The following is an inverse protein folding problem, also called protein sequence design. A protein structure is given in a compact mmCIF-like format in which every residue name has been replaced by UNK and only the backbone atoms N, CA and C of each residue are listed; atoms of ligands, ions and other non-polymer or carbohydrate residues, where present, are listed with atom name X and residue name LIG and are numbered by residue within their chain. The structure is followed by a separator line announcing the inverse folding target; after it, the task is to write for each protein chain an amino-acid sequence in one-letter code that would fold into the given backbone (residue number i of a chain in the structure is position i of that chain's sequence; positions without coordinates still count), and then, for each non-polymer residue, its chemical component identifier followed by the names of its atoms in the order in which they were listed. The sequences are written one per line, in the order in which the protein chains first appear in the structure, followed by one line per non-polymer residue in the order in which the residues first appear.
data_IF_936523522652
#
_entry.id   IF_936523522652
#
_cell.length_a   1.000
_cell.length_b   1.000
_cell.length_c   1.000
_cell.angle_alpha   90.00
_cell.angle_beta   90.00
_cell.angle_gamma   90.00
#
_symmetry.space_group_name_H-M   'P 1'
#
loop_
_entity.id
_entity.type
_entity.pdbx_description
1 polymer ?
#
# COMPACT_ATOMS: atom_id res chain seq x y z
N UNK A 1 2.82 2.71 -4.47
CA UNK A 1 1.51 2.00 -5.36
C UNK A 1 2.57 2.13 -6.43
N UNK A 2 2.08 0.58 -6.84
CA UNK A 2 2.12 0.29 -8.83
C UNK A 2 1.20 0.88 -9.25
N UNK A 3 1.44 1.57 -10.38
CA UNK A 3 -0.43 2.55 -10.88
C UNK A 3 -0.66 1.12 -11.48
N UNK A 4 -0.07 0.24 -12.16
CA UNK A 4 -0.40 -1.02 -13.35
C UNK A 4 -1.51 -1.89 -12.11
N UNK A 5 -0.71 -2.80 -11.42
CA UNK A 5 -1.12 -3.63 -11.06
C UNK A 5 -2.16 -3.22 -9.14
N UNK A 6 -2.13 -2.05 -8.79
CA UNK A 6 -2.98 -1.17 -7.28
C UNK A 6 -2.03 -1.86 -6.51
N UNK A 7 -0.98 -2.48 -6.51
CA UNK A 7 -0.33 -3.23 -5.65
C UNK A 7 0.23 -1.94 -4.33
N UNK A 8 0.35 -2.02 -3.11
CA UNK A 8 1.15 -0.69 -2.10
C UNK A 8 1.70 -1.43 -1.26
N UNK A 9 2.85 -0.50 -1.13
CA UNK A 9 3.29 -0.99 -0.23
C UNK A 9 3.63 0.32 0.76
N UNK A 10 3.21 0.17 2.41
CA UNK A 10 3.41 0.65 3.43
C UNK A 10 4.40 0.72 3.97
N UNK A 11 5.88 1.40 3.36
CA UNK A 11 7.32 1.50 4.20
C UNK A 11 7.50 1.52 5.30
N UNK A 12 6.90 2.19 6.75
CA UNK A 12 6.88 2.82 7.45
C UNK A 12 5.74 3.58 8.05
N UNK A 13 6.41 3.72 9.52
CA UNK A 13 5.50 4.81 10.28
C UNK A 13 6.73 5.77 11.06
N UNK A 14 6.27 7.07 11.05
CA UNK A 14 7.58 7.56 11.61
C UNK A 14 6.83 9.05 11.86
N UNK A 15 6.99 10.03 12.93
CA UNK A 15 6.46 11.28 13.52
C UNK A 15 7.61 11.87 12.59
N UNK A 16 8.85 11.73 12.24
CA UNK A 16 9.45 12.80 12.19
C UNK A 16 10.33 12.20 10.68
N UNK A 17 9.86 12.20 9.30
CA UNK A 17 10.21 11.61 8.25
C UNK A 17 11.64 12.47 7.71
N UNK A 18 13.04 12.26 8.60
CA UNK A 18 13.76 13.38 7.64
C UNK A 18 14.98 11.38 6.98
N UNK A 19 16.03 12.41 6.63
CA UNK A 19 16.91 11.70 6.05
C UNK A 19 17.50 10.62 6.28
N UNK A 20 17.43 10.34 7.71
CA UNK A 20 18.05 9.58 8.38
C UNK A 20 17.40 8.24 8.24
N UNK A 21 15.83 8.09 8.18
CA UNK A 21 14.86 7.26 8.11
C UNK A 21 14.51 7.15 6.97
N UNK A 22 13.98 7.81 5.81
CA UNK A 22 13.74 7.77 4.65
C UNK A 22 14.91 7.15 3.36
N UNK A 23 16.48 7.18 3.90
CA UNK A 23 17.76 6.62 3.23
C UNK A 23 17.13 5.39 3.46
N UNK A 24 17.66 4.24 4.33
CA UNK A 24 17.17 3.15 4.64
C UNK A 24 15.92 2.41 3.80
N UNK A 25 14.66 3.71 3.96
CA UNK A 25 13.65 2.87 3.50
C UNK A 25 14.09 2.54 1.99
N UNK A 26 14.33 3.66 1.42
CA UNK A 26 14.26 3.54 -0.13
C UNK A 26 15.25 2.82 -0.29
N UNK A 27 16.01 2.42 0.19
CA UNK A 27 17.12 1.28 0.24
C UNK A 27 16.67 -0.02 0.02
N UNK A 28 15.32 0.04 0.97
CA UNK A 28 14.36 -1.71 0.68
C UNK A 28 13.49 -1.28 -0.42
N UNK A 29 12.91 -0.39 -0.50
CA UNK A 29 11.80 -0.16 -1.70
C UNK A 29 12.92 -0.79 -3.14
N UNK A 30 13.98 -0.86 -2.84
CA UNK A 30 15.08 -0.48 -4.01
C UNK A 30 15.88 -1.67 -4.42
N UNK A 31 16.10 -2.47 -3.06
CA UNK A 31 16.34 -3.95 -3.24
C UNK A 31 16.07 -4.74 -4.37
N UNK A 32 17.15 -5.29 -5.21
CA UNK A 32 16.91 -6.16 -6.50
C UNK A 32 16.23 -7.15 -6.32
N UNK A 33 16.08 -7.69 -5.10
CA UNK A 33 15.19 -9.42 -5.32
C UNK A 33 13.73 -9.01 -4.84
N UNK A 34 13.12 -8.03 -4.09
CA UNK A 34 12.12 -7.80 -3.09
C UNK A 34 11.41 -7.08 -3.60
N UNK A 35 12.43 -5.28 -3.98
CA UNK A 35 12.04 -3.94 -3.60
C UNK A 35 10.49 -3.77 -4.30
N UNK A 36 10.01 -2.57 -4.01
CA UNK A 36 8.67 -2.67 -4.04
C UNK A 36 9.00 -1.86 -5.28
N UNK A 37 10.07 -0.86 -5.44
CA UNK A 37 10.43 0.20 -6.62
C UNK A 37 11.97 -0.82 -7.66
N UNK A 38 11.92 -1.88 -7.39
CA UNK A 38 13.38 -2.27 -7.81
C UNK A 38 12.85 -2.41 -9.39
N UNK A 39 11.85 -2.48 -10.25
CA UNK A 39 11.26 -2.35 -11.11
C UNK A 39 10.90 -0.92 -11.71
N UNK A 40 10.75 -0.09 -11.15
CA UNK A 40 10.35 1.35 -11.23
C UNK A 40 10.83 1.80 -12.53
N UNK A 41 10.25 2.05 -13.82
CA UNK A 41 10.81 3.40 -14.56
C UNK A 41 10.49 4.72 -14.35
N UNK A 42 9.28 5.09 -13.71
CA UNK A 42 9.07 6.30 -13.11
C UNK A 42 8.62 6.37 -12.00
N UNK A 43 8.86 7.06 -10.97
CA UNK A 43 8.54 7.14 -9.48
C UNK A 43 7.55 8.51 -9.26
N UNK A 44 6.45 8.48 -9.48
CA UNK A 44 5.73 10.16 -8.67
C UNK A 44 5.71 10.36 -7.40
N UNK A 45 6.53 11.59 -7.22
CA UNK A 45 6.89 12.38 -6.18
C UNK A 45 6.16 13.28 -5.78
N UNK A 46 5.46 13.40 -4.17
CA UNK A 46 5.09 15.20 -3.98
C UNK A 46 5.91 15.83 -3.69
N UNK A 47 5.59 17.38 -4.06
CA UNK A 47 6.45 18.42 -3.58
C UNK A 47 6.79 18.81 -2.65
N UNK A 48 6.67 17.87 -1.53
CA UNK A 48 6.93 18.34 -0.20
C UNK A 48 8.12 17.71 0.16
N UNK A 49 9.26 19.13 0.44
CA UNK A 49 10.46 18.94 1.23
C UNK A 49 10.88 17.59 1.90
N UNK A 50 9.88 16.87 2.80
CA UNK A 50 10.53 15.58 3.46
C UNK A 50 10.87 14.35 2.29
N UNK A 51 10.31 14.57 1.20
CA UNK A 51 10.31 13.66 0.50
C UNK A 51 12.18 14.07 -0.49
N UNK A 52 12.65 15.15 -0.46
CA UNK A 52 13.97 15.42 -1.08
C UNK A 52 15.05 14.53 -0.86
N UNK A 53 15.31 13.85 0.14
CA UNK A 53 16.19 12.56 0.72
C UNK A 53 16.05 11.34 0.01
N UNK A 54 14.76 10.88 -0.29
CA UNK A 54 14.04 9.99 -1.57
C UNK A 54 14.71 10.18 -2.35
N UNK A 55 13.99 11.45 -3.42
CA UNK A 55 14.58 11.78 -4.77
C UNK A 55 16.10 11.77 -5.08
N UNK A 56 16.88 12.40 -4.01
CA UNK A 56 18.32 12.70 -4.32
C UNK A 56 18.94 10.62 -3.96
N UNK A 57 18.46 9.93 -3.40
CA UNK A 57 18.41 8.50 -3.43
C UNK A 57 18.24 7.76 -4.62
N UNK A 58 17.34 7.98 -4.80
CA UNK A 58 16.53 7.62 -6.57
C UNK A 58 17.86 7.96 -7.88
N UNK A 59 17.68 9.36 -7.57
CA UNK A 59 18.61 9.66 -8.85
C UNK A 59 19.90 9.34 -8.25
N UNK A 60 20.38 9.28 -7.64
CA UNK A 60 22.00 8.70 -7.36
C UNK A 60 21.84 7.24 -7.72
N UNK A 61 21.05 6.48 -7.44
CA UNK A 61 21.17 4.71 -6.94
C UNK A 61 20.46 4.15 -8.19
N UNK A 62 19.40 4.83 -8.82
CA UNK A 62 19.12 3.80 -9.31
C UNK A 62 18.49 4.76 -10.98
N UNK A 63 18.19 3.76 -11.81
CA UNK A 63 17.49 4.69 -13.23
C UNK A 63 16.50 4.97 -13.25
N UNK A 64 15.50 4.80 -12.12
CA UNK A 64 14.26 5.05 -12.31
C UNK A 64 13.99 6.89 -12.11
N UNK A 65 13.60 7.51 -13.18
CA UNK A 65 12.93 8.60 -13.49
C UNK A 65 12.06 9.29 -12.55
N UNK A 66 12.26 10.27 -12.03
CA UNK A 66 11.13 11.06 -10.82
C UNK A 66 10.93 11.69 -11.72
N UNK A 67 9.07 11.96 -11.09
CA UNK A 67 7.92 13.08 -12.01
C UNK A 67 7.53 13.61 -10.62
N UNK A 68 7.86 14.76 -10.36
CA UNK A 68 7.18 15.84 -9.85
C UNK A 68 5.69 15.90 -9.99
N UNK A 69 4.90 15.85 -9.42
CA UNK A 69 3.92 16.57 -9.45
C UNK A 69 3.61 17.93 -9.50
N UNK A 70 2.95 18.19 -10.25
CA UNK A 70 2.54 19.84 -10.19
C UNK A 70 1.79 20.42 -9.06
N UNK A 71 2.19 21.12 -8.45
CA UNK A 71 1.60 22.18 -7.46
C UNK A 71 -0.15 22.00 -7.91
N UNK A 72 -0.67 21.75 -6.99
CA UNK A 72 -2.34 21.94 -6.79
C UNK A 72 -2.74 20.84 -7.73
N UNK A 73 -2.13 19.88 -7.97
CA UNK A 73 -2.59 19.06 -9.03
C UNK A 73 -3.39 17.67 -8.26
N UNK A 74 -4.42 17.60 -7.21
CA UNK A 74 -4.84 16.32 -6.92
C UNK A 74 -5.00 14.96 -7.92
N UNK A 75 -5.53 15.32 -8.75
CA UNK A 75 -6.15 14.38 -9.59
C UNK A 75 -4.75 13.33 -10.32
N UNK A 76 -3.69 14.06 -10.77
CA UNK A 76 -2.68 13.20 -10.84
C UNK A 76 -2.20 12.18 -10.39
N UNK A 77 -2.60 12.17 -9.23
CA UNK A 77 -2.46 11.11 -7.81
C UNK A 77 -3.83 10.41 -7.19
N UNK A 78 -4.62 10.09 -8.16
CA UNK A 78 -5.75 9.89 -8.11
C UNK A 78 -5.80 8.58 -7.07
N UNK A 79 -5.26 7.67 -7.83
CA UNK A 79 -5.13 5.95 -6.94
C UNK A 79 -4.76 6.14 -5.81
N UNK A 80 -3.39 6.59 -5.42
CA UNK A 80 -3.04 6.66 -3.80
C UNK A 80 -3.49 7.78 -3.39
N UNK A 81 -4.69 8.35 -3.63
CA UNK A 81 -5.35 9.31 -2.46
C UNK A 81 -6.72 8.61 -2.45
N UNK A 82 -7.43 7.73 -3.30
CA UNK A 82 -8.04 6.55 -3.27
C UNK A 82 -7.98 5.94 -2.24
N UNK A 83 -6.89 5.82 -2.02
CA UNK A 83 -5.91 4.19 -1.08
C UNK A 83 -5.52 4.80 0.13
N UNK A 84 -5.48 6.32 0.54
CA UNK A 84 -5.65 6.85 1.59
C UNK A 84 -7.01 7.20 2.06
N UNK A 85 -7.81 7.12 0.56
CA UNK A 85 -9.25 7.92 1.54
C UNK A 85 -9.88 5.77 2.47
N UNK A 86 -9.50 5.10 1.65
CA UNK A 86 -9.58 3.48 2.20
C UNK A 86 -9.36 3.54 2.95
N UNK A 87 -8.33 3.74 3.22
CA UNK A 87 -6.99 3.18 4.41
C UNK A 87 -7.98 4.30 5.75
N UNK A 88 -8.09 5.12 5.28
CA UNK A 88 -8.59 6.22 6.38
C UNK A 88 -9.89 5.75 6.93
N UNK A 89 -10.88 5.35 5.88
CA UNK A 89 -12.03 5.19 6.24
C UNK A 89 -12.47 3.84 6.83
N UNK A 90 -11.80 2.59 6.54
CA UNK A 90 -11.88 1.67 6.76
C UNK A 90 -11.01 1.18 7.95
N UNK A 91 -9.98 1.85 8.21
CA UNK A 91 -8.54 1.16 9.40
C UNK A 91 -8.81 2.37 10.35
N UNK A 92 -7.78 3.71 9.86
CA UNK A 92 -7.64 4.99 10.86
C UNK A 92 -8.39 5.14 11.69
N UNK A 93 -9.60 5.64 11.29
CA UNK A 93 -10.49 6.42 11.78
C UNK A 93 -11.55 5.86 12.51
N UNK A 94 -11.62 4.34 11.87
CA UNK A 94 -12.35 3.17 13.01
C UNK A 94 -11.39 2.59 14.22
N UNK A 95 -10.18 2.60 14.44
CA UNK A 95 -9.69 2.45 15.61
C UNK A 95 -9.18 3.21 16.71
N UNK A 96 -8.63 3.18 17.79
CA UNK A 96 -7.93 3.70 18.54
C UNK A 96 -6.55 3.27 18.93
N UNK A 97 -5.27 3.51 18.53
CA UNK A 97 -4.12 2.98 18.21
C UNK A 97 -3.40 3.03 20.17
N UNK A 98 -3.07 2.56 20.59
CA UNK A 98 -2.07 2.24 21.91
C UNK A 98 -0.73 2.15 21.41
N UNK A 99 0.03 3.16 20.84
CA UNK A 99 1.41 3.34 20.35
C UNK A 99 1.60 2.49 19.13
N UNK A 100 2.48 2.79 18.61
CA UNK A 100 3.48 2.42 17.22
C UNK A 100 3.10 1.10 16.68
N UNK A 101 3.70 0.44 17.69
CA UNK A 101 3.46 -1.21 17.48
C UNK A 101 1.64 -1.42 17.21
N UNK A 102 1.19 -0.88 18.00
CA UNK A 102 -0.72 -1.17 17.50
C UNK A 102 -1.21 -0.44 15.65
N UNK A 103 -0.37 0.92 15.45
CA UNK A 103 -0.68 0.79 14.10
C UNK A 103 0.21 0.01 13.58
N UNK A 104 1.32 -0.21 13.03
CA UNK A 104 1.78 -0.95 12.68
C UNK A 104 1.04 -2.26 11.79
N UNK A 105 0.71 -3.07 13.14
CA UNK A 105 -0.11 -4.18 13.31
C UNK A 105 -1.22 -4.12 11.96
N UNK A 106 -1.93 -2.55 12.88
CA UNK A 106 -3.14 -2.52 11.80
C UNK A 106 -3.33 -2.16 10.34
N UNK A 107 -2.20 -1.57 9.98
CA UNK A 107 -2.08 -1.32 8.36
C UNK A 107 -1.45 -2.54 8.17
N UNK A 108 -0.78 -2.95 8.69
CA UNK A 108 -0.13 -4.67 7.82
C UNK A 108 -1.43 -5.59 7.75
N UNK A 109 -2.18 -5.72 8.74
CA UNK A 109 -3.83 -6.32 8.52
C UNK A 109 -4.54 -5.72 7.06
N UNK A 110 -4.87 -4.56 7.36
CA UNK A 110 -5.22 -4.05 6.16
C UNK A 110 -4.55 -3.91 5.11
N UNK A 111 -3.38 -4.21 4.78
CA UNK A 111 -3.04 -4.20 3.81
C UNK A 111 -2.86 -5.67 3.18
N UNK A 112 -2.86 -6.44 3.55
CA UNK A 112 -3.16 -7.89 3.33
C UNK A 112 -4.73 -7.95 3.01
N UNK A 113 -5.69 -7.45 3.63
CA UNK A 113 -7.28 -7.38 3.33
C UNK A 113 -7.44 -6.78 2.20
N UNK A 114 -6.44 -5.74 1.63
CA UNK A 114 -6.64 -4.55 0.63
C UNK A 114 -6.04 -5.36 -0.80
N UNK A 115 -5.14 -5.65 -0.22
CA UNK A 115 -4.65 -7.23 -1.50
C UNK A 115 -5.42 -8.08 -1.94
N UNK A 116 -5.55 -8.82 -0.48
CA UNK A 116 -5.96 -10.94 -1.56
C UNK A 116 -7.45 -10.72 -1.16
N UNK A 117 -8.00 -9.57 -0.40
CA UNK A 117 -9.57 -9.75 -0.28
C UNK A 117 -10.62 -8.94 -0.48
N UNK A 118 -10.03 -7.50 -0.68
CA UNK A 118 -11.14 -6.63 -1.41
C UNK A 118 -10.93 -7.05 -2.70
N UNK A 119 -12.61 -6.47 -3.35
CA UNK A 119 -12.67 -5.85 -5.03
C UNK A 119 -12.10 -4.60 -5.31
N UNK A 120 -11.45 -4.49 -6.32
CA UNK A 120 -11.19 -3.44 -6.70
C UNK A 120 -11.66 -3.03 -8.06
N UNK A 121 -13.17 -1.92 -7.97
CA UNK A 121 -13.50 -1.85 -9.07
C UNK A 121 -12.97 -0.87 -10.12
N UNK A 122 -11.59 -0.46 -10.17
CA UNK A 122 -10.91 0.12 -10.96
C UNK A 122 -10.21 -1.24 -11.52
N UNK A 123 -10.47 -2.25 -11.23
CA UNK A 123 -9.81 -3.22 -11.68
C UNK A 123 -10.89 -4.39 -12.73
N UNK A 124 -12.12 -4.03 -12.76
CA UNK A 124 -12.98 -4.78 -13.02
C UNK A 124 -13.75 -5.81 -11.54
N UNK A 125 -13.67 -5.37 -10.59
CA UNK A 125 -14.31 -5.38 -9.38
C UNK A 125 -13.14 -6.90 -9.40
N UNK A 126 -11.85 -7.12 -9.57
CA UNK A 126 -10.99 -8.52 -8.79
C UNK A 126 -10.43 -7.99 -7.96
N UNK A 127 -9.81 -9.21 -7.69
CA UNK A 127 -8.42 -8.67 -6.45
C UNK A 127 -7.59 -8.52 -6.61
N UNK A 128 -6.31 -8.06 -6.39
CA UNK A 128 -5.35 -7.58 -6.41
C UNK A 128 -4.07 -9.00 -6.45
N UNK A 129 -4.07 -9.49 -5.54
CA UNK A 129 -3.40 -10.71 -4.99
C UNK A 129 -4.04 -11.82 -4.25
N UNK A 130 -5.22 -12.51 -5.56
CA UNK A 130 -6.26 -13.74 -4.97
C UNK A 130 -5.26 -14.86 -4.51
N UNK A 131 -5.69 -15.41 -3.12
CA UNK A 131 -5.72 -16.66 -2.19
C UNK A 131 -5.87 -17.72 -3.35
N UNK A 132 -5.64 -19.08 -2.75
CA UNK A 132 -6.21 -20.76 -3.82
C UNK A 132 -7.81 -20.27 -3.38
N UNK A 133 -8.39 -19.49 -2.30
CA UNK A 133 -9.52 -20.07 -1.76
C UNK A 133 -10.63 -18.96 -2.82
N UNK A 134 -9.63 -17.96 -4.00
CA UNK A 134 -10.35 -16.75 -4.47
C UNK A 134 -11.20 -17.96 -5.58
N UNK A 135 -12.18 -17.96 -5.81
CA UNK A 135 -13.81 -18.16 -6.64
C UNK A 135 -14.06 -19.65 -6.58
N UNK A 136 -13.73 -20.14 -5.56
CA UNK A 136 -14.43 -21.15 -5.04
C UNK A 136 -16.06 -20.82 -5.10
N UNK A 137 -16.68 -22.23 -6.04
CA UNK A 137 -18.24 -22.25 -5.70
C UNK A 137 -19.15 -22.89 -5.10
N UNK A 138 -18.14 -24.49 -4.56
CA UNK A 138 -18.31 -25.41 -3.49
C UNK A 138 -17.67 -24.88 -2.35
N UNK A 139 -18.17 -25.71 -1.66
CA UNK A 139 -17.68 -25.86 -0.19
C UNK A 139 -18.34 -25.19 0.70
N UNK A 140 -18.27 -24.89 1.66
CA UNK A 140 -18.91 -24.30 3.24
C UNK A 140 -18.55 -22.87 2.88
N UNK A 141 -19.02 -21.98 3.23
CA UNK A 141 -19.27 -20.68 3.51
C UNK A 141 -18.00 -20.08 4.88
N UNK A 142 -16.86 -19.59 4.52
CA UNK A 142 -16.01 -19.22 5.91
C UNK A 142 -16.14 -18.34 5.71
N UNK A 143 -15.79 -17.21 6.89
CA UNK A 143 -15.89 -15.73 7.00
C UNK A 143 -14.14 -15.20 7.71
N UNK A 144 -13.64 -15.00 7.23
CA UNK A 144 -12.14 -13.91 7.75
C UNK A 144 -12.24 -12.79 8.58
N UNK A 145 -12.19 -12.67 9.10
CA UNK A 145 -12.22 -10.94 9.83
C UNK A 145 -10.96 -10.59 10.41
N UNK A 146 -10.66 -9.27 10.06
CA UNK A 146 -9.48 -8.41 10.27
C UNK A 146 -9.99 -7.33 11.16
N UNK A 147 -8.68 -6.81 11.77
CA UNK A 147 -9.06 -5.46 12.75
C UNK A 147 -10.18 -5.54 13.56
N UNK A 148 -10.06 -7.06 14.19
CA UNK A 148 -11.21 -6.95 15.21
C UNK A 148 -12.65 -7.16 14.84
N UNK A 149 -12.77 -7.57 13.63
CA UNK A 149 -14.16 -7.58 13.01
C UNK A 149 -14.19 -6.47 11.99
N UNK A 150 -13.96 -5.28 12.00
CA UNK A 150 -14.16 -4.26 11.29
C UNK A 150 -14.08 -4.78 9.92
N UNK A 151 -13.28 -5.71 9.15
CA UNK A 151 -13.03 -5.91 8.04
C UNK A 151 -13.39 -7.80 8.10
N UNK A 152 -14.65 -8.00 6.92
CA UNK A 152 -14.54 -9.15 6.58
C UNK A 152 -14.63 -9.68 4.97
N UNK A 153 -14.09 -11.00 5.38
CA UNK A 153 -14.30 -11.68 3.84
C UNK A 153 -14.73 -13.07 3.85
N UNK A 154 -15.57 -13.24 3.06
CA UNK A 154 -16.40 -14.39 3.23
C UNK A 154 -15.64 -15.31 1.57
N UNK A 155 -15.45 -16.65 2.00
CA UNK A 155 -14.94 -17.22 1.01
C UNK A 155 -15.25 -18.68 1.19
N UNK A 156 -14.90 -19.77 0.46
CA UNK A 156 -15.13 -21.13 0.48
C UNK A 156 -14.03 -21.85 0.72
N UNK A 157 -14.14 -23.05 1.19
CA UNK A 157 -13.04 -23.67 1.29
C UNK A 157 -12.53 -24.83 0.20
N UNK A 158 -11.15 -24.85 -0.34
CA UNK A 158 -11.66 -25.90 -1.60
C UNK A 158 -11.46 -27.26 -1.07
N UNK A 159 -12.60 -28.34 -1.17
CA UNK A 159 -12.86 -29.53 -0.92
C UNK A 159 -11.46 -30.19 -1.04
#
# INVERSE_FOLDING_TARGET
MKLKTRQVEIAGVTESPNADWITPIARNLTACEDGHLSMATYLIVDRDTKFVPLRTYMEEMTETKIVLLPARSPNLNAYLERFMRSLKSECLNRMIFFGRASLERSLTEFAVHYHGERNHQGLGNRVIAPGGEFGQEIGEVQCRERLGSLLRYYYRDAA
#
